data_IF_126095277071
#
_entry.id   IF_126095277071
#
_cell.length_a   1.000
_cell.length_b   1.000
_cell.length_c   1.000
_cell.angle_alpha   90.00
_cell.angle_beta   90.00
_cell.angle_gamma   90.00
#
_symmetry.space_group_name_H-M   'P 1'
#
loop_
_entity.id
_entity.type
_entity.pdbx_description
1 polymer ?
#
# COMPACT_ATOMS: atom_id res chain seq x y z
N UNK A 1 23.48 -0.19 -6.59
CA UNK A 1 23.05 1.03 -5.99
C UNK A 1 22.24 1.87 -7.29
N UNK A 2 20.77 1.99 -7.65
CA UNK A 2 20.38 3.35 -8.17
C UNK A 2 19.04 2.69 -7.95
N UNK A 3 18.53 3.76 -6.49
CA UNK A 3 17.38 4.11 -6.57
C UNK A 3 17.10 5.01 -5.23
N UNK A 4 18.05 6.03 -5.26
CA UNK A 4 17.29 7.13 -3.49
C UNK A 4 17.67 8.18 -4.27
N UNK A 5 17.79 8.81 -5.85
CA UNK A 5 17.42 9.85 -6.16
C UNK A 5 16.20 10.07 -6.73
N UNK A 6 15.10 10.29 -5.97
CA UNK A 6 13.92 10.65 -6.34
C UNK A 6 12.79 11.37 -5.29
N UNK A 7 13.39 11.74 -4.06
CA UNK A 7 12.38 12.46 -2.72
C UNK A 7 13.20 13.54 -2.30
N UNK A 8 13.31 14.73 -2.84
CA UNK A 8 13.43 16.10 -1.72
C UNK A 8 11.94 16.82 -2.21
N UNK A 9 11.20 16.95 -1.30
CA UNK A 9 9.96 17.59 -1.36
C UNK A 9 8.90 17.77 -0.07
N UNK A 10 9.12 17.89 0.70
CA UNK A 10 8.25 19.33 1.77
C UNK A 10 6.73 18.48 2.26
N UNK A 11 6.74 18.95 3.73
CA UNK A 11 5.57 18.71 5.02
C UNK A 11 4.52 19.94 3.86
N UNK A 12 3.52 19.90 4.19
CA UNK A 12 2.54 20.64 4.36
C UNK A 12 1.01 19.77 4.94
N UNK A 13 0.46 20.80 5.67
CA UNK A 13 -0.79 19.84 6.43
C UNK A 13 -2.30 19.87 5.47
N UNK A 14 -2.98 18.78 5.16
CA UNK A 14 -4.23 19.21 4.31
C UNK A 14 -5.18 18.34 4.98
N UNK A 15 -6.51 19.15 5.20
CA UNK A 15 -7.89 18.48 6.13
C UNK A 15 -8.41 17.58 5.11
N UNK A 16 -8.80 16.34 6.39
CA UNK A 16 -10.15 15.29 5.18
C UNK A 16 -10.96 15.53 5.14
N UNK A 17 -12.03 15.76 4.09
CA UNK A 17 -13.04 16.34 3.72
C UNK A 17 -13.67 14.89 3.24
N UNK A 18 -14.66 14.33 3.82
CA UNK A 18 -15.52 12.83 3.66
C UNK A 18 -17.02 13.49 2.81
N UNK A 19 -16.87 13.09 1.82
CA UNK A 19 -18.03 13.26 1.05
C UNK A 19 -18.43 12.38 0.23
N UNK A 20 -19.80 11.33 0.21
CA UNK A 20 -20.96 10.99 -0.02
C UNK A 20 -20.40 9.83 -1.21
N UNK A 21 -20.96 8.43 -0.66
CA UNK A 21 -20.96 6.89 -1.21
C UNK A 21 -21.63 7.90 -2.53
N UNK A 22 -20.61 7.18 -3.94
CA UNK A 22 -20.73 7.57 -5.24
C UNK A 22 -20.47 6.11 -5.74
N UNK A 23 -21.84 5.80 -6.71
CA UNK A 23 -22.36 4.46 -7.30
C UNK A 23 -21.05 4.05 -7.93
N UNK A 24 -21.05 2.98 -8.18
CA UNK A 24 -19.96 1.79 -8.87
C UNK A 24 -19.62 1.75 -10.10
N UNK A 25 -20.94 2.40 -10.98
CA UNK A 25 -20.48 2.78 -12.26
C UNK A 25 -20.18 4.16 -12.58
N UNK A 26 -18.82 4.28 -13.65
CA UNK A 26 -18.96 5.58 -13.84
C UNK A 26 -17.79 6.56 -13.07
N UNK A 27 -17.18 6.39 -12.70
CA UNK A 27 -15.72 7.29 -12.73
C UNK A 27 -14.31 6.80 -12.82
N UNK A 28 -14.66 6.41 -14.39
CA UNK A 28 -13.03 6.44 -15.03
C UNK A 28 -12.55 7.96 -14.57
N UNK A 29 -11.88 7.90 -13.30
CA UNK A 29 -10.86 8.77 -13.15
C UNK A 29 -10.00 9.12 -14.09
N UNK A 30 -9.83 10.14 -15.25
CA UNK A 30 -8.68 10.08 -15.78
C UNK A 30 -7.41 9.82 -15.31
N UNK A 31 -7.02 8.36 -15.29
CA UNK A 31 -5.73 8.27 -14.66
C UNK A 31 -4.74 8.93 -15.19
N UNK A 32 -3.41 9.37 -14.53
CA UNK A 32 -2.59 10.34 -14.93
C UNK A 32 -1.31 9.63 -14.62
N UNK A 33 -0.05 9.60 -15.81
CA UNK A 33 0.99 9.31 -15.08
C UNK A 33 1.20 10.17 -14.02
N UNK A 34 1.72 9.86 -13.04
CA UNK A 34 2.20 10.74 -11.37
C UNK A 34 0.98 10.82 -10.59
N UNK A 35 0.06 10.57 -11.18
CA UNK A 35 -1.14 10.20 -9.69
C UNK A 35 -0.38 9.32 -8.34
N UNK A 36 -0.97 10.04 -7.18
CA UNK A 36 -0.60 9.12 -6.32
C UNK A 36 -1.48 9.12 -4.89
N UNK A 37 -1.96 7.52 -4.55
CA UNK A 37 -2.37 8.35 -3.00
C UNK A 37 -1.57 7.54 -1.87
N UNK A 38 -1.59 7.91 -0.68
CA UNK A 38 -1.44 7.90 0.54
C UNK A 38 -2.00 7.30 1.62
N UNK A 39 -2.27 6.48 2.39
CA UNK A 39 -2.78 6.22 3.32
C UNK A 39 -2.30 6.05 4.94
N UNK A 40 -2.60 6.41 6.03
CA UNK A 40 -2.08 6.31 7.47
C UNK A 40 -2.82 5.37 8.35
N UNK A 41 -2.12 4.41 8.77
CA UNK A 41 -2.41 3.54 9.31
C UNK A 41 -1.46 3.16 10.96
N UNK A 42 -2.63 2.70 11.91
CA UNK A 42 -1.12 1.91 12.67
C UNK A 42 -1.69 0.42 13.24
N UNK A 43 -0.48 -0.15 12.47
CA UNK A 43 -1.05 -2.08 12.68
C UNK A 43 -0.42 -2.03 13.83
N UNK A 44 -1.91 -2.90 14.35
CA UNK A 44 -2.09 -3.66 15.76
C UNK A 44 -1.83 -4.81 15.91
N UNK A 45 -1.77 -5.58 16.92
CA UNK A 45 -1.80 -7.17 17.21
C UNK A 45 -2.94 -7.73 17.05
N UNK A 46 -4.09 -7.42 16.50
CA UNK A 46 -5.31 -7.49 16.38
C UNK A 46 -5.36 -7.81 14.91
N UNK A 47 -4.72 -6.93 13.94
CA UNK A 47 -4.18 -6.95 12.38
C UNK A 47 -3.51 -8.33 12.40
N UNK A 48 -2.71 -8.24 13.38
CA UNK A 48 -1.50 -9.30 12.68
C UNK A 48 -1.73 -10.59 12.88
N UNK A 49 -3.09 -10.94 14.20
CA UNK A 49 -3.65 -12.32 14.72
C UNK A 49 -4.81 -12.67 13.44
N UNK A 50 -5.48 -11.02 12.96
CA UNK A 50 -6.72 -11.62 11.78
C UNK A 50 -5.54 -11.97 10.88
N UNK A 51 -4.61 -11.81 10.19
CA UNK A 51 -3.82 -12.34 8.97
C UNK A 51 -3.06 -13.60 9.44
N UNK A 52 -3.04 -13.89 11.06
CA UNK A 52 -2.77 -15.41 10.85
C UNK A 52 -3.60 -16.16 10.67
N UNK A 53 -4.85 -15.71 11.47
CA UNK A 53 -6.05 -16.74 11.22
C UNK A 53 -5.98 -16.74 9.86
N UNK A 54 -6.72 -15.63 9.24
CA UNK A 54 -6.75 -15.91 7.44
C UNK A 54 -5.78 -16.72 6.68
N UNK A 55 -4.46 -16.92 6.84
CA UNK A 55 -3.53 -17.31 5.74
C UNK A 55 -3.05 -18.58 6.90
N UNK A 56 -2.73 -18.88 8.00
CA UNK A 56 -2.37 -19.80 8.34
C UNK A 56 -1.22 -19.73 8.73
N UNK A 57 -0.73 -18.23 8.76
CA UNK A 57 0.78 -18.23 8.99
C UNK A 57 1.22 -17.29 10.80
N UNK A 58 1.46 -18.50 11.34
CA UNK A 58 1.95 -18.90 13.05
C UNK A 58 3.00 -18.54 13.33
N UNK A 59 3.62 -18.17 11.84
CA UNK A 59 5.12 -18.21 12.36
C UNK A 59 5.47 -16.94 13.98
N UNK A 60 5.99 -17.89 14.61
CA UNK A 60 6.46 -17.08 15.99
C UNK A 60 6.70 -15.66 16.08
N UNK A 61 7.59 -15.61 15.29
CA UNK A 61 8.21 -13.88 14.99
C UNK A 61 6.83 -13.05 14.67
N UNK A 62 5.82 -13.40 14.93
CA UNK A 62 4.98 -12.64 14.13
C UNK A 62 3.61 -12.86 15.39
N UNK A 63 3.31 -13.78 16.31
CA UNK A 63 2.30 -14.01 16.93
C UNK A 63 2.59 -14.70 18.53
N UNK A 64 4.28 -14.52 18.33
CA UNK A 64 4.71 -14.57 20.03
C UNK A 64 5.82 -14.41 20.12
N UNK A 65 6.33 -13.30 20.27
CA UNK A 65 7.23 -12.35 20.36
C UNK A 65 6.97 -11.37 21.27
N UNK A 66 8.00 -10.91 21.91
CA UNK A 66 8.14 -9.18 22.82
C UNK A 66 7.34 -7.83 22.17
N UNK A 67 7.88 -8.18 20.96
CA UNK A 67 7.47 -7.06 19.69
C UNK A 67 7.49 -7.74 18.13
N UNK A 68 6.06 -7.92 17.99
CA UNK A 68 5.85 -8.52 16.83
C UNK A 68 6.24 -8.08 15.79
N UNK A 69 6.83 -9.05 15.04
CA UNK A 69 7.30 -8.32 13.50
C UNK A 69 5.53 -8.27 12.47
N UNK A 70 5.66 -7.42 11.51
CA UNK A 70 4.14 -7.58 10.78
C UNK A 70 4.40 -8.56 9.53
N UNK A 71 3.85 -9.09 9.42
CA UNK A 71 3.94 -9.89 8.20
C UNK A 71 4.00 -9.16 6.78
N UNK A 72 5.15 -9.44 6.34
CA UNK A 72 5.66 -9.08 4.43
C UNK A 72 4.00 -8.90 4.26
N UNK A 73 3.42 -10.02 4.14
CA UNK A 73 2.61 -9.76 3.42
C UNK A 73 0.95 -9.45 3.66
N UNK A 74 0.97 -8.88 4.89
CA UNK A 74 -0.24 -7.95 5.63
C UNK A 74 0.16 -6.64 4.80
N UNK A 75 1.77 -5.77 5.02
CA UNK A 75 2.20 -4.67 4.27
C UNK A 75 1.16 -4.63 2.70
N UNK A 76 1.56 -5.84 2.06
CA UNK A 76 1.30 -6.08 0.50
C UNK A 76 -0.44 -5.99 0.60
N UNK A 77 -0.82 -6.38 1.62
CA UNK A 77 -2.36 -6.32 1.65
C UNK A 77 -3.09 -4.61 1.56
N UNK A 78 -2.07 -3.95 2.39
CA UNK A 78 -2.65 -2.36 2.16
C UNK A 78 -2.65 -2.56 1.10
N UNK A 79 -1.15 -2.26 0.50
CA UNK A 79 -0.75 -1.65 -1.19
C UNK A 79 -2.07 -2.22 -1.90
N UNK A 80 -2.40 -3.53 -1.97
CA UNK A 80 -4.20 -4.41 -2.78
C UNK A 80 -5.07 -3.21 -2.90
N UNK A 81 -5.46 -3.01 -0.87
CA UNK A 81 -6.58 -2.06 -1.00
C UNK A 81 -6.24 -0.78 -1.50
N UNK A 82 -5.11 -0.19 -1.26
CA UNK A 82 -5.23 0.88 -2.44
C UNK A 82 -5.49 1.04 -3.72
N UNK A 83 -4.67 0.01 -3.98
CA UNK A 83 -5.04 -0.47 -5.53
C UNK A 83 -6.66 -0.63 -6.36
N UNK A 84 -6.84 -1.52 -5.36
CA UNK A 84 -8.19 -2.10 -5.44
C UNK A 84 -9.64 -0.68 -5.72
N UNK A 85 -9.41 -0.17 -4.25
CA UNK A 85 -10.66 0.69 -4.04
C UNK A 85 -9.68 2.22 -3.78
N UNK A 86 -9.01 2.65 -4.46
CA UNK A 86 -8.71 4.16 -4.13
C UNK A 86 -8.28 4.70 -6.02
N UNK A 87 -6.45 3.54 -5.85
CA UNK A 87 -5.80 4.40 -7.01
C UNK A 87 -5.12 3.11 -6.91
N UNK A 88 -5.45 2.59 -8.98
CA UNK A 88 -6.46 3.06 -9.79
C UNK A 88 -7.90 3.18 -9.03
N UNK A 89 -8.52 2.17 -8.69
CA UNK A 89 -9.40 1.69 -7.91
C UNK A 89 -10.34 0.56 -8.19
N UNK A 90 -11.49 0.82 -8.41
CA UNK A 90 -12.50 -0.31 -8.67
C UNK A 90 -12.07 -0.94 -10.11
N UNK A 91 -12.14 -2.71 -10.08
CA UNK A 91 -12.01 -2.52 -11.25
C UNK A 91 -10.37 -2.90 -12.44
N UNK A 92 -9.51 -2.79 -10.73
CA UNK A 92 -8.24 -2.73 -11.17
C UNK A 92 -7.24 -4.66 -10.57
N UNK A 93 -6.62 -5.03 -11.75
CA UNK A 93 -6.32 -6.71 -11.02
C UNK A 93 -4.22 -6.20 -10.53
N UNK A 94 -4.13 -6.65 -10.21
CA UNK A 94 -2.79 -6.92 -9.86
C UNK A 94 -2.33 -8.23 -10.64
N UNK A 95 -1.37 -7.69 -11.78
CA UNK A 95 -0.91 -8.81 -12.93
C UNK A 95 0.57 -9.45 -12.59
N UNK A 96 1.36 -8.56 -11.84
CA UNK A 96 2.92 -9.32 -11.61
C UNK A 96 2.93 -7.81 -10.42
N UNK A 97 4.04 -8.38 -9.68
CA UNK A 97 4.16 -7.53 -8.21
C UNK A 97 5.72 -8.10 -7.79
N UNK A 98 6.57 -6.79 -7.41
CA UNK A 98 7.79 -7.03 -7.42
C UNK A 98 8.00 -6.29 -5.95
N UNK A 99 8.43 -7.05 -4.53
CA UNK A 99 8.47 -6.41 -3.53
C UNK A 99 9.76 -6.71 -2.65
N UNK A 100 10.12 -6.30 -1.73
CA UNK A 100 11.04 -5.39 -1.14
C UNK A 100 10.72 -5.35 0.45
N UNK A 101 11.78 -5.68 1.40
CA UNK A 101 11.04 -5.43 2.93
C UNK A 101 12.37 -5.04 3.64
N UNK A 102 12.68 -3.84 3.08
CA UNK A 102 14.46 -3.52 3.83
C UNK A 102 14.56 -3.63 5.29
N UNK A 103 13.28 -3.35 5.93
CA UNK A 103 13.35 -3.73 7.60
C UNK A 103 11.89 -3.69 8.26
N UNK A 104 12.27 -4.52 9.21
CA UNK A 104 11.04 -4.96 9.68
C UNK A 104 10.10 -3.73 10.03
N UNK A 105 8.85 -4.14 10.35
CA UNK A 105 7.48 -3.36 10.84
C UNK A 105 6.90 -4.59 11.79
N UNK A 106 6.48 -3.62 13.08
CA UNK A 106 6.34 -4.10 14.13
C UNK A 106 4.79 -3.71 14.62
N UNK A 107 4.28 -4.81 15.07
CA UNK A 107 3.06 -4.29 15.71
C UNK A 107 2.82 -2.58 16.81
N UNK A 108 2.37 -1.61 16.64
CA UNK A 108 2.28 -0.39 16.91
C UNK A 108 2.84 0.37 15.93
N UNK A 109 3.95 0.49 15.22
CA UNK A 109 4.03 0.95 14.08
C UNK A 109 2.80 1.68 13.24
N UNK A 110 3.62 3.07 13.24
CA UNK A 110 2.15 3.69 12.28
C UNK A 110 3.16 4.04 10.65
N UNK A 111 2.15 3.73 10.01
CA UNK A 111 2.57 3.14 8.55
C UNK A 111 2.14 4.34 7.54
N UNK A 112 2.86 5.06 6.83
CA UNK A 112 2.11 5.61 5.48
C UNK A 112 2.59 4.73 4.11
N UNK A 113 1.35 3.99 3.88
CA UNK A 113 1.39 3.76 2.46
C UNK A 113 0.92 4.53 1.04
N UNK A 114 2.08 4.74 0.42
CA UNK A 114 1.87 5.55 -0.95
C UNK A 114 1.84 4.46 -2.18
N UNK A 115 1.10 4.65 -3.00
CA UNK A 115 0.86 4.41 -4.32
C UNK A 115 0.87 5.60 -5.34
N UNK A 116 1.54 5.47 -6.06
CA UNK A 116 1.94 6.37 -7.25
C UNK A 116 1.86 5.56 -8.83
N UNK A 117 1.20 6.07 -9.76
CA UNK A 117 1.18 5.51 -11.32
C UNK A 117 2.36 6.20 -11.90
N UNK A 118 3.25 4.93 -12.89
CA UNK A 118 4.26 5.26 -13.35
C UNK A 118 3.82 5.43 -14.85
N UNK A 119 2.79 4.83 -14.74
CA UNK A 119 2.94 4.76 -16.51
C UNK A 119 0.97 4.26 -17.13
N UNK A 120 0.19 4.96 -17.76
CA UNK A 120 -1.22 4.79 -17.91
C UNK A 120 -1.37 4.27 -19.38
N UNK A 121 -1.19 3.20 -19.76
CA UNK A 121 -0.89 2.38 -21.33
C UNK A 121 -2.12 0.93 -20.92
N UNK A 122 -2.18 -0.11 -21.96
CA UNK A 122 -2.60 -1.21 -21.59
C UNK A 122 -2.81 -1.48 -20.34
N UNK A 123 -1.17 -1.63 -19.64
CA UNK A 123 -0.96 -2.00 -18.82
C UNK A 123 -0.38 -0.87 -17.72
N UNK A 124 -1.37 -0.85 -17.18
CA UNK A 124 -0.98 0.21 -16.31
C UNK A 124 0.33 -0.12 -15.15
N UNK A 125 1.48 0.97 -15.37
CA UNK A 125 2.46 0.66 -13.64
C UNK A 125 2.60 1.18 -12.92
N UNK A 126 2.40 0.92 -11.23
CA UNK A 126 2.62 1.75 -10.28
C UNK A 126 4.14 1.49 -9.38
N UNK A 127 4.33 2.28 -8.32
CA UNK A 127 5.21 1.92 -7.84
C UNK A 127 4.41 2.42 -5.98
N UNK A 128 5.05 1.43 -5.44
CA UNK A 128 4.50 1.74 -3.74
C UNK A 128 5.84 2.18 -2.66
N UNK A 129 5.80 2.60 -1.66
CA UNK A 129 6.45 3.09 -0.39
C UNK A 129 5.50 2.22 0.41
N UNK A 130 6.19 2.13 1.82
CA UNK A 130 5.94 2.15 3.09
C UNK A 130 6.47 2.42 4.13
N UNK A 131 6.14 3.39 4.99
CA UNK A 131 7.33 4.51 5.88
C UNK A 131 6.34 4.14 6.92
N UNK A 132 7.67 3.83 8.17
CA UNK A 132 6.42 3.55 9.49
C UNK A 132 7.26 4.42 10.08
N UNK A 133 6.40 5.20 11.03
CA UNK A 133 6.90 5.90 11.85
C UNK A 133 7.25 7.29 11.36
N UNK A 134 7.28 7.61 10.13
CA UNK A 134 7.76 8.88 9.18
C UNK A 134 9.14 8.46 8.80
N UNK A 135 9.81 7.78 8.91
CA UNK A 135 11.27 7.47 8.51
C UNK A 135 11.54 6.29 8.08
N UNK A 136 11.08 5.55 8.35
CA UNK A 136 11.84 3.69 8.39
C UNK A 136 11.16 3.18 6.99
N UNK A 137 11.86 3.03 6.14
CA UNK A 137 11.41 2.40 5.05
C UNK A 137 11.27 0.67 5.01
N UNK A 138 10.00 0.04 5.44
CA UNK A 138 9.48 -1.03 5.71
C UNK A 138 9.07 -1.96 4.40
N UNK A 139 8.48 -1.36 3.46
CA UNK A 139 8.09 -2.07 2.19
C UNK A 139 8.36 -0.89 0.49
N UNK A 140 8.97 -1.52 -0.39
CA UNK A 140 9.01 -0.68 -1.59
C UNK A 140 8.86 -1.59 -2.33
N UNK A 141 8.03 -1.45 -3.88
CA UNK A 141 8.57 -2.19 -4.83
C UNK A 141 7.45 -1.62 -6.02
N UNK A 142 7.15 -2.27 -7.01
CA UNK A 142 6.30 -1.97 -8.72
C UNK A 142 5.64 -2.79 -8.57
N UNK A 143 3.93 -2.65 -9.07
CA UNK A 143 3.35 -3.41 -9.88
C UNK A 143 2.97 -3.41 -11.81
N UNK A 144 2.40 -4.37 -12.23
CA UNK A 144 1.99 -4.16 -13.33
C UNK A 144 0.21 -4.71 -13.13
N UNK A 145 -0.63 -3.74 -13.64
CA UNK A 145 -2.08 -3.61 -13.06
C UNK A 145 -2.78 -3.48 -14.72
N UNK A 146 -4.07 -4.45 -14.35
CA UNK A 146 -4.55 -4.73 -15.49
C UNK A 146 -6.31 -4.05 -15.24
N UNK A 147 -7.03 -2.98 -15.92
CA UNK A 147 -8.23 -2.88 -15.59
C UNK A 147 -8.97 -3.59 -16.24
N UNK A 148 -9.93 -4.31 -16.00
CA UNK A 148 -11.11 -5.08 -16.08
C UNK A 148 -12.46 -4.30 -15.54
N UNK A 149 -13.05 -4.24 -17.13
CA UNK A 149 -14.68 -3.69 -16.76
C UNK A 149 -15.84 -4.48 -16.03
N UNK A 150 -16.64 -3.93 -15.34
CA UNK A 150 -17.06 -4.33 -13.85
C UNK A 150 -18.59 -4.26 -14.42
#
# INVERSE_FOLDING_TARGET
>A
MKLIQFFAGFLKHYPVRISNVRTFADSTMNLREGDQVSIFRVITNEDIFKFAELTGDYNPIHVDSAKNIVHGALLNGLVSGIIGTKLPGAGTIVIEQHLMFPRPCYAGDSVEVTVKILSVRKIITCSYLCIANGNKLVLEGEAKLMRKLL
#
